data_IF_603231296030
#
_entry.id   IF_603231296030
#
_cell.length_a   1.000
_cell.length_b   1.000
_cell.length_c   1.000
_cell.angle_alpha   90.00
_cell.angle_beta   90.00
_cell.angle_gamma   90.00
#
_symmetry.space_group_name_H-M   'P 1'
#
loop_
_entity.id
_entity.type
_entity.pdbx_description
1 polymer ?
#
# COMPACT_ATOMS: atom_id res chain seq x y z
N UNK A 1 -15.49 -5.10 10.93
CA UNK A 1 -14.41 -6.67 10.50
C UNK A 1 -13.65 -6.30 8.98
N UNK A 2 -12.36 -6.40 9.44
CA UNK A 2 -11.24 -6.14 8.27
C UNK A 2 -11.06 -7.46 7.52
N UNK A 3 -11.53 -7.08 6.26
CA UNK A 3 -11.86 -8.03 5.45
C UNK A 3 -10.26 -7.88 4.14
N UNK A 4 -9.50 -9.02 4.66
CA UNK A 4 -8.29 -8.96 3.69
C UNK A 4 -9.10 -9.04 2.01
N UNK A 5 -8.28 -8.53 1.42
CA UNK A 5 -8.64 -8.35 -0.27
C UNK A 5 -7.20 -9.26 -0.74
N UNK A 6 -6.34 -8.73 -0.84
CA UNK A 6 -5.16 -9.47 -1.41
C UNK A 6 -3.82 -9.86 -0.07
N UNK A 7 -3.25 -10.23 -0.56
CA UNK A 7 -2.16 -10.75 -0.14
C UNK A 7 -0.93 -11.36 -0.93
N UNK A 8 0.31 -11.13 -0.75
CA UNK A 8 0.74 -11.35 -1.81
C UNK A 8 2.79 -11.32 -1.20
N UNK A 9 3.77 -12.05 -1.35
CA UNK A 9 4.81 -11.90 -0.64
C UNK A 9 5.94 -11.66 -2.00
N UNK A 10 6.14 -10.18 -2.17
CA UNK A 10 7.24 -9.43 -2.90
C UNK A 10 8.62 -9.22 -2.12
N UNK A 11 9.74 -9.67 -2.46
CA UNK A 11 11.22 -9.85 -2.47
C UNK A 11 11.32 -9.85 -1.04
N UNK A 12 10.91 -11.05 -0.41
CA UNK A 12 10.44 -11.24 1.09
C UNK A 12 9.86 -10.80 2.36
N UNK A 13 9.08 -9.85 1.57
CA UNK A 13 8.03 -8.86 2.34
C UNK A 13 7.14 -9.33 2.42
N UNK A 14 5.73 -9.22 3.38
CA UNK A 14 4.55 -9.74 3.06
C UNK A 14 3.90 -8.55 2.56
N UNK A 15 3.09 -8.13 1.52
CA UNK A 15 2.35 -6.79 1.22
C UNK A 15 1.32 -7.73 1.32
N UNK A 16 -0.06 -6.83 1.97
CA UNK A 16 -0.96 -7.22 2.64
C UNK A 16 -2.24 -5.80 2.29
N UNK A 17 -3.22 -6.53 1.45
CA UNK A 17 -4.07 -5.19 1.19
C UNK A 17 -5.21 -6.01 1.73
N UNK A 18 -5.66 -5.21 3.05
CA UNK A 18 -6.89 -5.24 3.67
C UNK A 18 -7.99 -3.83 3.46
N UNK A 19 -9.95 -4.23 3.46
CA UNK A 19 -10.59 -3.08 3.53
C UNK A 19 -11.61 -3.33 4.84
N UNK A 20 -11.27 -2.13 5.32
CA UNK A 20 -12.06 -1.59 6.82
C UNK A 20 -12.99 -0.52 6.34
N UNK A 21 -14.43 -1.30 5.85
CA UNK A 21 -15.48 -0.54 5.65
C UNK A 21 -15.47 0.13 4.33
N UNK A 22 -14.98 1.66 3.88
CA UNK A 22 -15.07 1.94 2.92
C UNK A 22 -13.31 2.45 2.36
N UNK A 23 -12.26 2.57 3.59
CA UNK A 23 -11.14 2.43 3.99
C UNK A 23 -10.17 1.36 3.05
N UNK A 24 -9.52 1.75 2.54
CA UNK A 24 -8.43 0.40 2.11
C UNK A 24 -7.00 0.64 2.70
N UNK A 25 -6.66 -0.40 3.20
CA UNK A 25 -5.14 -0.91 3.97
C UNK A 25 -4.73 -0.93 3.57
N UNK A 26 -3.14 -0.54 3.33
CA UNK A 26 -1.96 -1.33 3.32
C UNK A 26 -0.82 -2.01 4.19
N UNK A 27 -0.14 -3.07 4.54
CA UNK A 27 0.26 -3.51 5.25
C UNK A 27 1.05 -4.04 4.73
N UNK A 28 2.68 -3.95 5.35
CA UNK A 28 3.89 -4.56 4.91
C UNK A 28 4.49 -5.05 5.55
N UNK A 29 4.63 -6.58 6.19
CA UNK A 29 4.83 -7.59 6.96
C UNK A 29 3.94 -6.93 8.71
N UNK A 30 2.84 -7.13 8.26
CA UNK A 30 2.11 -6.55 9.66
C UNK A 30 2.50 -5.54 9.41
N UNK A 31 2.87 -4.24 9.43
CA UNK A 31 2.91 -2.94 9.84
C UNK A 31 2.07 -1.99 8.57
N UNK A 32 1.40 -1.59 9.64
CA UNK A 32 0.11 -0.30 8.63
C UNK A 32 0.85 0.48 7.99
N UNK A 33 0.82 0.88 6.88
CA UNK A 33 1.24 1.99 5.95
C UNK A 33 0.33 2.76 5.42
N UNK A 34 0.56 4.16 6.26
CA UNK A 34 -0.17 5.30 5.85
C UNK A 34 -0.38 5.86 4.47
N UNK A 35 -1.20 5.66 3.54
CA UNK A 35 -1.11 6.10 2.51
C UNK A 35 -2.94 7.33 2.32
N UNK A 36 -2.29 7.87 0.92
CA UNK A 36 -3.93 8.55 0.71
C UNK A 36 -4.17 8.12 -0.55
N UNK A 37 -5.51 8.25 -0.87
CA UNK A 37 -5.96 7.89 -2.34
C UNK A 37 -6.70 9.31 -2.94
N UNK A 38 -5.81 9.93 -4.01
CA UNK A 38 -6.66 11.23 -4.55
C UNK A 38 -7.76 11.01 -5.46
N UNK A 39 -8.83 11.97 -4.99
CA UNK A 39 -10.11 11.73 -5.25
C UNK A 39 -10.16 11.60 -6.77
N UNK A 40 -9.34 12.73 -7.27
CA UNK A 40 -9.92 13.36 -8.62
C UNK A 40 -9.27 12.20 -9.22
N UNK A 41 -7.80 12.03 -9.31
CA UNK A 41 -7.23 10.86 -10.37
C UNK A 41 -7.19 9.67 -9.94
N UNK A 42 -7.58 9.15 -8.52
CA UNK A 42 -7.33 7.76 -8.03
C UNK A 42 -6.00 7.31 -7.99
N UNK A 43 -5.54 8.06 -7.95
CA UNK A 43 -3.83 7.24 -7.45
C UNK A 43 -3.61 7.25 -6.03
N UNK A 44 -2.70 6.06 -5.39
CA UNK A 44 -2.39 6.80 -4.28
C UNK A 44 -0.63 6.93 -4.38
N UNK A 45 -0.81 7.70 -2.99
CA UNK A 45 0.11 8.38 -2.36
C UNK A 45 0.58 7.91 -1.13
N UNK A 46 1.78 7.96 -0.55
CA UNK A 46 2.53 8.19 0.69
C UNK A 46 3.65 8.73 1.15
N UNK A 47 3.70 8.59 2.36
CA UNK A 47 3.98 10.53 2.62
C UNK A 47 5.52 9.41 2.77
N UNK A 48 5.85 8.38 2.88
CA UNK A 48 7.44 7.88 2.48
C UNK A 48 7.81 8.37 0.91
N UNK A 49 6.83 8.06 0.36
CA UNK A 49 6.64 8.49 -1.40
C UNK A 49 6.99 9.59 -1.93
N UNK A 50 6.70 10.52 -1.32
CA UNK A 50 6.28 12.43 -1.51
C UNK A 50 5.91 12.49 -3.07
N UNK A 51 6.97 11.82 -3.85
CA UNK A 51 7.36 12.80 -5.34
C UNK A 51 6.63 11.26 -6.65
N UNK A 52 5.84 10.09 -5.69
CA UNK A 52 5.65 9.36 -6.84
C UNK A 52 4.12 9.39 -6.40
N UNK A 53 3.14 8.82 -7.27
CA UNK A 53 1.74 8.51 -7.30
C UNK A 53 1.40 7.29 -7.94
N UNK A 54 1.11 6.03 -7.46
CA UNK A 54 0.73 4.75 -7.88
C UNK A 54 -0.70 5.00 -8.38
N UNK A 55 -1.19 4.28 -9.51
CA UNK A 55 -2.41 3.68 -9.73
C UNK A 55 -3.21 2.52 -9.23
N UNK A 56 -2.24 1.84 -8.23
CA UNK A 56 -2.77 0.61 -7.40
C UNK A 56 -1.89 0.64 -6.44
N UNK A 57 -2.77 -0.08 -5.43
CA UNK A 57 -2.04 -0.31 -3.65
C UNK A 57 -0.99 -1.18 -3.81
N UNK A 58 -1.12 -2.30 -5.13
CA UNK A 58 -0.12 -2.93 -5.12
C UNK A 58 1.66 -2.14 -5.74
N UNK A 59 1.59 -1.52 -6.30
CA UNK A 59 2.09 -1.02 -6.97
C UNK A 59 3.12 0.51 -5.75
N UNK A 60 2.15 0.71 -5.43
CA UNK A 60 2.78 1.64 -4.00
C UNK A 60 3.42 0.92 -3.03
N UNK A 61 2.64 -0.79 -2.56
CA UNK A 61 3.09 -1.28 -1.89
C UNK A 61 4.44 -2.01 -2.11
N UNK A 62 4.52 -2.07 -3.43
CA UNK A 62 5.85 -2.75 -3.99
C UNK A 62 6.83 -1.33 -4.03
N UNK A 63 6.23 -0.24 -4.61
CA UNK A 63 7.37 0.50 -4.53
C UNK A 63 7.89 1.19 -3.05
N UNK A 64 7.56 0.72 -1.93
CA UNK A 64 7.50 0.71 -0.91
C UNK A 64 8.84 -0.05 -0.10
N UNK A 65 8.44 -1.31 -0.51
CA UNK A 65 9.27 -2.36 -0.21
C UNK A 65 10.90 -2.08 -0.76
N UNK A 66 10.94 -1.99 -2.08
CA UNK A 66 12.01 -1.40 -3.07
C UNK A 66 12.60 -0.01 -1.69
N UNK A 67 12.11 0.81 -1.82
CA UNK A 67 12.60 1.87 -0.86
C UNK A 67 13.09 1.41 0.47
N UNK A 68 12.51 0.70 0.98
CA UNK A 68 12.89 0.21 2.66
C UNK A 68 13.57 -1.28 2.42
N UNK A 69 14.45 -1.54 1.13
CA UNK A 69 15.16 -2.32 1.00
C UNK A 69 16.77 -2.10 0.67
N UNK A 70 16.60 -1.11 0.61
CA UNK A 70 18.47 -0.53 0.40
C UNK A 70 19.01 -0.34 2.15
#
# INVERSE_FOLDING_TARGET
MTNIKYEERYRGRNIQVAVKGALEEVSLDGEAIPHERDADTGAYRCSSLPYRTFGTLDELAKALVDERGD
#
